data_IF_796175748146
#
_entry.id   IF_796175748146
#
_cell.length_a   1.000
_cell.length_b   1.000
_cell.length_c   1.000
_cell.angle_alpha   90.00
_cell.angle_beta   90.00
_cell.angle_gamma   90.00
#
_symmetry.space_group_name_H-M   'P 1'
#
loop_
_entity.id
_entity.type
_entity.pdbx_description
1 polymer ?
#
# COMPACT_ATOMS: atom_id res chain seq x y z
N UNK A 1 0.54 24.34 -14.56
CA UNK A 1 -0.33 22.73 -14.51
C UNK A 1 0.04 22.17 -15.94
N UNK A 2 0.01 22.64 -17.05
CA UNK A 2 -0.19 22.42 -18.32
C UNK A 2 1.20 22.18 -18.64
N UNK A 3 2.50 22.83 -18.02
CA UNK A 3 3.82 23.25 -18.53
C UNK A 3 4.25 21.94 -17.48
N UNK A 4 3.88 21.35 -16.28
CA UNK A 4 4.17 20.07 -15.64
C UNK A 4 4.30 18.51 -16.48
N UNK A 5 3.01 18.43 -17.05
CA UNK A 5 2.65 17.29 -18.20
C UNK A 5 3.71 17.52 -19.54
N UNK A 6 3.67 18.57 -20.09
CA UNK A 6 4.94 18.63 -21.13
C UNK A 6 6.38 18.34 -20.52
N UNK A 7 6.79 18.43 -19.49
CA UNK A 7 8.03 18.51 -18.88
C UNK A 7 8.33 16.64 -18.79
N UNK A 8 7.26 15.91 -18.52
CA UNK A 8 7.24 14.77 -18.54
C UNK A 8 7.19 13.44 -19.90
N UNK A 9 6.47 14.41 -20.80
CA UNK A 9 6.20 13.92 -22.30
C UNK A 9 7.87 14.01 -22.74
N UNK A 10 8.82 14.87 -22.10
CA UNK A 10 10.12 15.10 -23.04
C UNK A 10 11.27 14.00 -22.66
N UNK A 11 10.90 13.41 -21.35
CA UNK A 11 11.72 12.97 -20.96
C UNK A 11 11.81 11.07 -21.53
N UNK A 12 10.99 11.13 -21.95
CA UNK A 12 10.41 9.19 -22.75
C UNK A 12 11.04 9.26 -23.91
N UNK A 13 12.56 9.80 -24.35
CA UNK A 13 12.74 9.84 -25.74
C UNK A 13 14.14 8.58 -25.24
N UNK A 14 13.95 7.73 -25.10
CA UNK A 14 14.96 6.05 -24.79
C UNK A 14 14.77 6.17 -26.44
N UNK A 15 16.01 6.09 -27.01
CA UNK A 15 16.10 6.18 -28.92
C UNK A 15 15.59 4.51 -28.83
N UNK A 16 15.02 4.44 -29.93
CA UNK A 16 14.64 2.89 -30.59
C UNK A 16 16.04 2.14 -30.66
N UNK A 17 17.41 2.68 -30.50
CA UNK A 17 18.27 1.90 -30.75
C UNK A 17 18.69 1.40 -29.39
N UNK A 18 18.23 1.51 -28.28
CA UNK A 18 18.86 1.00 -27.23
C UNK A 18 18.54 -0.46 -27.21
N UNK A 19 17.42 -0.87 -27.96
CA UNK A 19 16.86 -2.06 -27.75
C UNK A 19 17.35 -2.88 -28.48
N UNK A 20 18.27 -2.78 -29.36
CA UNK A 20 19.23 -3.40 -30.08
C UNK A 20 21.04 -4.07 -29.61
N UNK A 21 20.64 -3.69 -28.47
CA UNK A 21 22.15 -4.01 -28.00
C UNK A 21 22.52 -5.00 -26.94
N UNK A 22 21.56 -6.02 -26.79
CA UNK A 22 20.98 -6.53 -25.60
C UNK A 22 22.09 -7.58 -25.15
N UNK A 23 23.03 -8.07 -24.86
CA UNK A 23 23.96 -8.79 -23.97
C UNK A 23 22.65 -10.04 -23.10
N UNK A 24 22.68 -11.34 -23.68
CA UNK A 24 22.05 -12.20 -23.37
C UNK A 24 21.57 -12.21 -21.68
N UNK A 25 22.53 -11.35 -20.97
CA UNK A 25 22.13 -11.04 -19.64
C UNK A 25 21.06 -10.06 -18.83
N UNK A 26 20.22 -9.40 -19.87
CA UNK A 26 19.72 -8.26 -19.76
C UNK A 26 18.57 -9.22 -19.20
N UNK A 27 17.98 -10.40 -19.45
CA UNK A 27 16.62 -10.72 -19.28
C UNK A 27 16.15 -10.75 -18.17
N UNK A 28 17.02 -10.55 -17.03
CA UNK A 28 16.40 -10.43 -15.61
C UNK A 28 16.99 -9.56 -14.83
N UNK A 29 16.44 -8.26 -15.33
CA UNK A 29 16.64 -6.95 -14.63
C UNK A 29 15.37 -6.89 -13.64
N UNK A 30 15.85 -7.05 -12.23
CA UNK A 30 14.65 -7.22 -11.47
C UNK A 30 14.84 -5.42 -10.98
N UNK A 31 14.06 -4.78 -10.33
CA UNK A 31 13.88 -3.43 -9.95
C UNK A 31 14.57 -3.26 -8.73
N UNK A 32 14.52 -4.57 -8.28
CA UNK A 32 15.23 -3.95 -6.48
C UNK A 32 16.45 -4.29 -6.95
N UNK A 33 17.56 -3.22 -6.40
CA UNK A 33 18.88 -3.26 -6.22
C UNK A 33 19.63 -4.32 -5.48
N UNK A 34 21.01 -4.12 -5.98
CA UNK A 34 21.62 -5.18 -4.85
C UNK A 34 21.87 -4.98 -3.84
N UNK A 35 21.64 -6.02 -2.87
CA UNK A 35 21.28 -5.60 -1.18
C UNK A 35 22.67 -6.36 -0.50
N UNK A 36 23.77 -5.16 -0.29
CA UNK A 36 24.72 -5.32 0.21
C UNK A 36 24.96 -6.74 1.06
N UNK A 37 23.97 -6.77 1.86
CA UNK A 37 24.23 -7.40 2.80
C UNK A 37 23.56 -9.12 3.02
N UNK A 38 23.38 -9.11 1.73
CA UNK A 38 22.27 -10.43 1.33
C UNK A 38 22.48 -11.89 1.61
N UNK A 39 23.81 -11.97 1.95
CA UNK A 39 24.68 -13.28 2.24
C UNK A 39 24.15 -14.55 2.96
N UNK A 40 22.98 -14.42 3.32
CA UNK A 40 21.92 -15.81 4.18
C UNK A 40 20.47 -15.34 4.08
N UNK A 41 19.94 -14.49 3.38
CA UNK A 41 18.63 -14.17 3.91
C UNK A 41 18.02 -15.37 3.29
N UNK A 42 17.62 -16.70 3.71
CA UNK A 42 17.20 -17.98 3.39
C UNK A 42 15.72 -17.39 3.41
N UNK A 43 15.15 -17.63 2.05
CA UNK A 43 13.44 -17.58 2.42
C UNK A 43 12.84 -18.81 2.36
N UNK A 44 12.16 -18.62 3.36
CA UNK A 44 11.02 -19.59 4.08
C UNK A 44 9.93 -20.27 2.96
N UNK A 45 10.61 -21.36 2.24
CA UNK A 45 9.23 -21.86 1.57
C UNK A 45 7.93 -21.78 2.04
N UNK A 46 7.64 -22.27 3.43
CA UNK A 46 6.35 -22.08 4.16
C UNK A 46 5.68 -20.35 4.41
N UNK A 47 6.88 -19.66 3.90
CA UNK A 47 6.43 -17.84 4.19
C UNK A 47 5.71 -17.87 2.28
N UNK A 48 6.69 -18.14 1.31
CA UNK A 48 6.26 -18.10 0.22
C UNK A 48 5.41 -18.19 0.07
N UNK A 49 5.47 -19.60 0.13
CA UNK A 49 3.44 -20.31 -0.13
C UNK A 49 2.71 -19.60 0.26
N UNK A 50 2.88 -18.91 1.25
CA UNK A 50 1.68 -18.32 2.23
C UNK A 50 1.05 -16.91 1.52
N UNK A 51 2.50 -16.21 1.07
CA UNK A 51 2.16 -14.86 0.18
C UNK A 51 1.88 -15.49 -1.24
N UNK A 52 2.06 -16.32 -1.76
CA UNK A 52 1.85 -16.80 -3.53
C UNK A 52 0.22 -16.59 -2.98
N UNK A 53 -0.55 -17.21 -1.88
CA UNK A 53 -1.56 -17.90 -1.50
C UNK A 53 -2.73 -16.67 -2.56
N UNK A 54 -2.42 -15.54 -1.92
CA UNK A 54 -3.45 -14.28 -2.23
C UNK A 54 -2.80 -13.47 -2.92
N UNK A 55 -2.38 -13.52 -3.96
CA UNK A 55 -1.37 -12.63 -5.10
C UNK A 55 -2.57 -11.36 -5.28
N UNK A 56 -1.99 -9.86 -5.11
CA UNK A 56 -3.10 -9.16 -6.08
C UNK A 56 -2.47 -8.93 -7.47
N UNK A 57 -3.58 -8.51 -8.25
CA UNK A 57 -3.95 -7.99 -9.73
C UNK A 57 -3.53 -7.13 -10.49
N UNK A 58 -3.82 -5.96 -9.20
CA UNK A 58 -4.20 -4.57 -9.88
C UNK A 58 -5.50 -4.39 -10.21
N UNK A 59 -6.27 -4.97 -9.92
CA UNK A 59 -7.69 -4.69 -10.58
C UNK A 59 -8.33 -3.73 -9.80
N UNK A 60 -9.10 -2.43 -9.93
CA UNK A 60 -9.90 -1.76 -9.10
C UNK A 60 -10.42 -2.18 -8.11
N UNK A 61 -11.09 -3.53 -8.20
CA UNK A 61 -12.32 -4.17 -7.16
C UNK A 61 -11.19 -4.50 -6.34
N UNK A 62 -9.78 -4.87 -5.96
CA UNK A 62 -8.93 -5.09 -4.92
C UNK A 62 -8.43 -3.86 -4.01
N UNK A 63 -8.49 -4.19 -2.86
CA UNK A 63 -7.83 -2.87 -1.87
C UNK A 63 -6.22 -3.35 -1.96
N UNK A 64 -6.00 -2.55 -2.18
CA UNK A 64 -4.07 -2.75 -2.69
C UNK A 64 -3.83 -1.88 -0.79
N UNK A 65 -3.99 -1.20 -0.06
CA UNK A 65 -3.89 -1.18 1.75
C UNK A 65 -4.39 -2.04 2.20
N UNK A 66 -5.47 -3.10 1.92
CA UNK A 66 -5.66 -4.49 2.77
C UNK A 66 -4.16 -5.88 2.42
N UNK A 67 -4.38 -5.66 1.06
CA UNK A 67 -3.17 -6.39 0.37
C UNK A 67 -1.35 -6.28 1.04
N UNK A 68 -1.16 -4.99 1.11
CA UNK A 68 0.17 -4.60 1.50
C UNK A 68 0.30 -5.11 3.04
N UNK A 69 -0.93 -4.53 3.79
CA UNK A 69 -0.97 -4.54 5.30
C UNK A 69 -0.51 -6.46 5.66
N UNK A 70 -1.85 -7.15 4.59
CA UNK A 70 -1.76 -8.66 4.62
C UNK A 70 -0.36 -9.17 4.74
N UNK A 71 0.24 -8.74 3.66
CA UNK A 71 1.39 -8.71 3.27
C UNK A 71 2.53 -8.40 4.52
N UNK A 72 2.63 -7.52 4.86
CA UNK A 72 3.31 -7.18 5.91
C UNK A 72 3.08 -8.07 7.66
N UNK A 73 2.03 -8.34 7.52
CA UNK A 73 1.48 -8.92 9.12
C UNK A 73 1.94 -9.97 8.87
N UNK A 74 1.54 -11.17 7.58
CA UNK A 74 2.53 -12.25 7.34
C UNK A 74 3.72 -12.48 7.17
N UNK A 75 4.78 -11.56 6.75
CA UNK A 75 5.84 -11.39 7.19
C UNK A 75 6.38 -11.00 8.19
N UNK A 76 5.95 -10.52 8.97
CA UNK A 76 6.21 -10.21 10.61
C UNK A 76 6.25 -11.28 11.37
N UNK A 77 5.07 -12.18 11.09
CA UNK A 77 4.66 -13.18 11.64
C UNK A 77 5.41 -14.90 11.77
N UNK A 78 6.33 -14.62 10.64
CA UNK A 78 6.85 -15.93 10.42
C UNK A 78 9.23 -15.72 10.41
N UNK A 79 9.28 -14.10 10.79
CA UNK A 79 10.30 -13.79 10.82
C UNK A 79 11.63 -14.27 12.21
N UNK A 80 12.12 -15.00 11.91
CA UNK A 80 13.08 -14.95 13.49
C UNK A 80 13.73 -14.12 13.53
N UNK A 81 13.86 -13.68 14.36
CA UNK A 81 14.31 -12.30 15.21
C UNK A 81 16.00 -11.91 14.86
N UNK A 82 16.85 -13.28 14.11
CA UNK A 82 17.98 -12.46 13.46
C UNK A 82 18.16 -12.13 12.42
N UNK A 83 17.05 -11.91 11.37
CA UNK A 83 17.03 -12.11 9.90
C UNK A 83 16.41 -10.13 10.07
N UNK A 84 17.30 -9.29 9.12
CA UNK A 84 16.44 -8.09 8.98
C UNK A 84 14.99 -8.17 7.99
N UNK A 85 13.87 -7.66 8.43
CA UNK A 85 12.55 -8.11 8.20
C UNK A 85 12.43 -7.32 6.65
N UNK A 86 13.09 -6.42 6.47
CA UNK A 86 12.67 -5.40 5.20
C UNK A 86 13.50 -6.23 4.42
N UNK A 87 14.87 -6.69 4.35
CA UNK A 87 15.46 -7.56 3.42
C UNK A 87 14.28 -8.50 2.89
N UNK A 88 13.54 -9.10 3.94
CA UNK A 88 12.84 -10.34 3.35
C UNK A 88 11.60 -10.25 2.63
N UNK A 89 11.32 -8.65 3.26
CA UNK A 89 10.09 -8.29 2.58
C UNK A 89 9.94 -7.71 0.93
N UNK A 90 11.45 -7.23 1.37
CA UNK A 90 11.72 -6.65 -0.46
C UNK A 90 11.77 -7.66 -1.63
N UNK A 91 12.23 -8.87 -0.78
CA UNK A 91 12.51 -9.87 -1.72
C UNK A 91 10.97 -11.00 -1.97
N UNK A 92 10.11 -10.97 -1.00
CA UNK A 92 9.25 -11.49 -1.16
C UNK A 92 8.16 -10.80 -1.66
N UNK A 93 8.04 -9.30 -1.59
CA UNK A 93 6.95 -8.83 -2.32
C UNK A 93 6.47 -8.92 -3.66
N UNK A 94 7.52 -9.28 -4.65
CA UNK A 94 7.60 -9.72 -6.07
C UNK A 94 6.69 -10.65 -6.71
N UNK A 95 6.66 -11.69 -5.47
CA UNK A 95 5.68 -13.17 -5.32
C UNK A 95 4.22 -12.53 -4.79
N UNK A 96 3.89 -11.65 -4.60
CA UNK A 96 2.51 -10.85 -3.57
C UNK A 96 1.97 -10.56 -4.86
N UNK A 97 2.63 -10.27 -5.84
CA UNK A 97 2.09 -9.33 -6.77
C UNK A 97 1.40 -10.68 -8.39
N UNK A 98 0.54 -10.29 -9.34
CA UNK A 98 0.26 -11.47 -10.08
C UNK A 98 -0.09 -10.33 -11.40
N UNK A 99 -0.44 -10.71 -12.61
CA UNK A 99 -1.19 -9.59 -13.54
C UNK A 99 -0.72 -8.40 -14.26
N UNK A 100 -1.19 -7.20 -13.86
CA UNK A 100 -1.09 -6.31 -13.78
C UNK A 100 -0.12 -5.50 -13.02
N UNK A 101 -0.29 -6.14 -11.49
CA UNK A 101 0.16 -5.21 -10.60
C UNK A 101 1.91 -6.35 -10.92
N UNK A 102 2.03 -7.39 -10.96
CA UNK A 102 3.68 -7.59 -11.57
C UNK A 102 3.95 -7.14 -12.86
N UNK A 103 3.54 -7.50 -13.98
CA UNK A 103 3.63 -6.35 -14.88
C UNK A 103 4.56 -4.89 -14.90
N UNK A 104 3.70 -3.88 -14.41
CA UNK A 104 3.90 -3.01 -13.42
C UNK A 104 5.19 -2.94 -12.48
N UNK A 105 4.80 -3.60 -11.37
CA UNK A 105 6.60 -3.59 -11.09
C UNK A 105 7.90 -4.11 -11.84
N UNK A 106 7.27 -4.98 -12.53
CA UNK A 106 8.45 -5.33 -13.78
C UNK A 106 8.83 -4.24 -14.56
N UNK A 107 8.23 -3.20 -14.78
CA UNK A 107 8.60 -2.08 -15.72
C UNK A 107 9.10 -1.11 -14.94
N UNK A 108 9.52 -1.07 -13.66
CA UNK A 108 10.06 -0.03 -13.16
C UNK A 108 11.53 0.10 -13.16
N UNK A 109 12.42 1.37 -13.13
CA UNK A 109 13.69 1.39 -13.01
C UNK A 109 14.65 0.19 -12.70
N UNK A 110 15.37 -0.06 -13.19
CA UNK A 110 16.76 -1.21 -12.70
C UNK A 110 16.94 -0.34 -11.70
N UNK A 111 17.06 -1.09 -10.65
CA UNK A 111 17.83 -0.36 -9.35
C UNK A 111 17.29 0.21 -8.51
N UNK A 112 15.56 0.98 -8.74
CA UNK A 112 15.07 2.06 -8.56
C UNK A 112 14.35 1.63 -6.88
N UNK A 113 14.93 0.19 -6.77
CA UNK A 113 13.70 0.10 -5.35
C UNK A 113 14.76 -0.77 -4.15
N UNK A 114 15.61 0.21 -3.71
CA UNK A 114 16.74 0.07 -2.52
C UNK A 114 16.32 -0.19 -1.17
N UNK A 115 14.68 -0.17 -0.88
CA UNK A 115 14.72 -0.01 0.74
C UNK A 115 12.78 -0.88 0.56
N UNK A 116 12.77 -1.40 1.48
CA UNK A 116 10.86 -1.91 2.13
C UNK A 116 10.57 -0.48 1.69
N UNK A 117 10.46 0.70 2.03
CA UNK A 117 9.71 2.39 2.49
C UNK A 117 9.92 2.74 1.04
N UNK A 118 10.75 2.54 -0.26
CA UNK A 118 11.16 2.96 -1.53
C UNK A 118 9.81 1.91 -1.91
N UNK A 119 9.62 0.67 -2.00
CA UNK A 119 8.83 -0.35 -2.74
C UNK A 119 7.13 -0.01 -2.28
N UNK A 120 6.74 -0.07 -0.78
CA UNK A 120 5.91 0.46 -0.48
C UNK A 120 5.66 2.10 -1.14
N UNK A 121 6.28 2.81 -0.86
CA UNK A 121 5.80 4.40 -1.42
C UNK A 121 5.36 4.25 -3.46
N UNK A 122 6.19 3.20 -4.32
CA UNK A 122 5.63 2.91 -5.07
C UNK A 122 4.83 2.69 -5.95
N UNK A 123 4.20 1.49 -5.05
CA UNK A 123 3.10 0.63 -5.05
C UNK A 123 2.00 1.77 -4.57
N UNK A 124 1.80 2.27 -3.39
CA UNK A 124 0.63 3.28 -3.00
C UNK A 124 1.00 4.32 -3.94
N UNK A 125 2.07 4.63 -4.30
CA UNK A 125 1.74 5.81 -5.65
C UNK A 125 0.74 5.54 -6.43
N UNK A 126 1.60 4.29 -7.03
CA UNK A 126 0.46 3.30 -8.39
C UNK A 126 -0.84 2.80 -8.09
N UNK A 127 -1.59 2.60 -6.90
CA UNK A 127 -2.16 1.70 -6.55
C UNK A 127 -3.73 2.88 -5.60
N UNK A 128 -3.13 3.95 -4.80
CA UNK A 128 -3.30 4.58 -4.61
C UNK A 128 -3.39 6.15 -5.33
N UNK A 129 -4.46 6.12 -6.56
CA UNK A 129 -4.03 7.65 -6.76
C UNK A 129 -4.40 8.66 -5.76
N UNK A 130 -3.78 10.09 -5.82
CA UNK A 130 -4.09 11.48 -4.99
C UNK A 130 -6.03 11.53 -5.05
N UNK A 131 -6.41 10.77 -6.19
CA UNK A 131 -8.24 11.24 -6.12
C UNK A 131 -8.75 10.28 -5.34
N UNK A 132 -8.11 9.04 -5.33
CA UNK A 132 -8.81 8.10 -4.32
C UNK A 132 -8.52 8.06 -2.99
N UNK A 133 -7.27 8.78 -2.24
CA UNK A 133 -6.67 9.23 -1.04
C UNK A 133 -8.06 10.51 -1.10
N UNK A 134 -8.46 11.27 -1.41
CA UNK A 134 -9.11 12.44 -1.47
C UNK A 134 -10.61 12.11 -1.38
N UNK A 135 -10.85 10.90 -2.23
CA UNK A 135 -12.87 10.56 -2.27
C UNK A 135 -12.79 9.62 -0.92
N UNK A 136 -11.38 9.10 0.01
CA UNK A 136 -11.79 8.56 1.20
C UNK A 136 -11.26 9.01 2.36
N UNK A 137 -10.84 10.28 2.10
CA UNK A 137 -10.12 11.39 3.31
C UNK A 137 -11.82 11.88 2.80
N UNK A 138 -12.68 12.11 2.43
CA UNK A 138 -13.47 12.96 2.31
C UNK A 138 -14.72 11.89 3.38
N UNK A 139 -15.01 10.86 2.53
CA UNK A 139 -16.01 9.82 3.58
C UNK A 139 -15.93 9.44 5.04
N UNK A 140 -13.88 9.71 5.10
CA UNK A 140 -14.16 9.84 7.13
C UNK A 140 -14.57 11.35 7.21
N UNK A 141 -14.29 12.48 6.87
CA UNK A 141 -14.76 13.92 7.02
C UNK A 141 -16.50 13.77 6.90
N UNK A 142 -16.82 13.22 6.17
CA UNK A 142 -18.43 13.36 6.27
C UNK A 142 -18.78 12.08 6.59
N UNK A 143 -18.13 11.53 7.82
CA UNK A 143 -19.26 10.49 8.30
C UNK A 143 -20.05 10.51 8.76
N UNK A 144 -21.09 9.70 9.65
CA UNK A 144 -22.33 9.84 9.62
C UNK A 144 -22.90 8.59 9.78
N UNK A 145 -23.45 8.85 11.55
CA UNK A 145 -24.08 7.46 11.95
C UNK A 145 -25.19 7.02 10.99
N UNK A 146 -25.41 5.60 11.01
CA UNK A 146 -26.57 5.30 9.92
C UNK A 146 -27.92 4.96 11.41
N UNK A 147 -29.14 5.16 10.71
CA UNK A 147 -30.27 4.94 11.08
C UNK A 147 -30.37 3.84 11.90
N UNK A 148 -29.89 2.93 12.02
CA UNK A 148 -29.91 1.63 12.76
C UNK A 148 -28.53 0.95 13.30
N UNK A 149 -27.60 2.04 13.57
CA UNK A 149 -26.45 1.44 14.10
C UNK A 149 -26.21 2.09 15.08
N UNK A 150 -26.05 1.38 16.22
CA UNK A 150 -25.37 1.77 17.53
C UNK A 150 -24.07 2.51 17.90
N UNK A 151 -23.76 3.13 18.77
CA UNK A 151 -22.77 3.91 19.01
C UNK A 151 -21.56 3.36 18.67
N UNK A 152 -21.22 2.14 19.21
CA UNK A 152 -20.17 0.94 19.08
C UNK A 152 -19.74 0.41 17.72
N UNK A 153 -20.72 0.20 17.36
CA UNK A 153 -20.58 0.07 15.62
C UNK A 153 -20.76 0.70 14.39
N UNK A 154 -21.11 2.10 15.10
CA UNK A 154 -20.38 3.18 14.11
C UNK A 154 -19.28 3.37 14.86
N UNK A 155 -18.57 3.34 15.80
CA UNK A 155 -16.95 3.54 16.01
C UNK A 155 -16.42 2.08 15.37
N UNK A 156 -16.90 1.03 15.29
CA UNK A 156 -15.99 0.20 14.68
C UNK A 156 -15.91 0.25 13.32
N UNK A 157 -17.00 0.91 12.52
CA UNK A 157 -16.59 1.36 10.84
C UNK A 157 -15.88 2.64 10.62
N UNK A 158 -15.97 3.18 11.74
CA UNK A 158 -14.50 4.31 11.42
C UNK A 158 -13.23 3.87 11.96
N UNK A 159 -12.92 3.04 12.42
CA UNK A 159 -12.05 2.69 13.07
C UNK A 159 -11.67 1.84 11.63
N UNK A 160 -12.52 0.86 11.05
CA UNK A 160 -11.88 0.18 9.45
C UNK A 160 -11.51 1.09 8.77
N UNK A 161 -12.52 2.49 8.57
CA UNK A 161 -11.91 3.16 7.47
C UNK A 161 -10.48 4.14 7.81
N UNK A 162 -10.57 4.19 8.60
CA UNK A 162 -8.99 4.74 9.37
C UNK A 162 -7.80 3.44 9.37
N UNK A 163 -8.23 2.40 9.61
CA UNK A 163 -7.43 1.12 8.76
C UNK A 163 -6.92 1.17 7.73
N UNK A 164 -7.89 1.39 6.90
CA UNK A 164 -7.58 1.39 5.27
C UNK A 164 -7.49 2.50 4.55
N UNK A 165 -7.03 3.47 5.02
CA UNK A 165 -6.61 4.48 4.88
C UNK A 165 -5.25 5.16 5.93
N UNK A 166 -4.24 4.53 5.97
CA UNK A 166 -3.15 5.11 7.20
C UNK A 166 -2.57 6.10 7.10
N UNK A 167 -2.70 7.02 5.38
CA UNK A 167 -1.96 8.45 4.96
C UNK A 167 -2.94 9.38 4.98
N UNK A 168 -4.22 9.07 5.64
CA UNK A 168 -5.77 9.90 5.82
C UNK A 168 -5.09 11.02 6.10
N UNK A 169 -3.88 11.70 7.04
CA UNK A 169 -3.22 12.80 7.35
C UNK A 169 -3.94 13.50 8.84
N UNK A 170 -5.06 12.87 9.30
CA UNK A 170 -5.98 12.88 10.16
C UNK A 170 -5.30 12.77 11.77
N UNK A 171 -5.12 13.71 12.63
CA UNK A 171 -5.18 13.41 14.02
C UNK A 171 -5.87 12.57 14.84
N UNK A 172 -5.52 12.07 15.65
CA UNK A 172 -6.66 11.20 16.77
C UNK A 172 -7.94 11.97 17.42
N UNK A 173 -7.09 13.92 17.54
CA UNK A 173 -8.21 14.70 18.76
C UNK A 173 -9.32 14.76 17.07
N UNK A 174 -8.73 15.32 15.57
CA UNK A 174 -10.01 15.58 14.55
C UNK A 174 -10.66 14.10 14.60
N UNK A 175 -10.36 13.43 14.04
CA UNK A 175 -11.05 11.60 14.20
C UNK A 175 -12.34 12.20 15.30
N UNK A 176 -11.58 12.29 16.60
CA UNK A 176 -13.04 11.68 17.57
C UNK A 176 -13.84 13.15 17.22
N UNK A 177 -13.46 13.76 17.27
CA UNK A 177 -14.25 15.51 16.36
C UNK A 177 -15.22 14.94 15.38
N UNK A 178 -14.63 14.84 14.63
CA UNK A 178 -15.32 14.08 13.38
C UNK A 178 -16.18 12.90 13.73
N UNK A 179 -15.99 12.09 14.17
CA UNK A 179 -16.67 10.85 14.96
C UNK A 179 -17.87 11.59 15.49
N UNK A 180 -17.95 11.96 16.46
CA UNK A 180 -18.89 12.75 17.46
C UNK A 180 -19.69 13.82 17.03
N UNK A 181 -19.20 14.57 15.80
CA UNK A 181 -20.42 15.64 15.02
C UNK A 181 -21.17 14.95 14.02
N UNK A 182 -21.18 13.22 13.86
CA UNK A 182 -21.68 12.28 12.78
C UNK A 182 -21.98 11.73 13.69
N UNK A 183 -22.40 11.97 15.06
CA UNK A 183 -23.50 11.07 15.92
C UNK A 183 -24.87 11.41 15.74
N UNK A 184 -26.16 10.81 15.20
CA UNK A 184 -26.72 11.19 15.71
C UNK A 184 -27.24 11.56 17.37
N UNK A 185 -28.62 12.50 17.46
CA UNK A 185 -28.88 13.50 18.69
C UNK A 185 -29.03 12.49 19.96
N UNK A 186 -29.49 11.40 19.64
CA UNK A 186 -29.87 10.35 21.21
C UNK A 186 -28.30 9.64 21.64
N UNK A 187 -27.71 9.31 20.31
CA UNK A 187 -25.99 8.96 20.48
C UNK A 187 -25.14 9.85 21.55
N UNK A 188 -25.18 11.02 20.88
CA UNK A 188 -24.49 12.67 21.56
C UNK A 188 -25.15 12.69 23.21
N UNK A 189 -26.39 12.75 23.29
CA UNK A 189 -27.01 12.73 24.89
C UNK A 189 -26.37 11.30 25.54
N UNK A 190 -26.30 10.26 24.93
CA UNK A 190 -26.02 8.75 25.62
C UNK A 190 -24.58 9.09 26.41
N UNK A 191 -23.70 9.79 25.17
CA UNK A 191 -21.95 10.29 25.53
C UNK A 191 -21.87 10.94 26.60
N UNK A 192 -22.59 12.34 26.28
CA UNK A 192 -22.65 13.57 27.15
C UNK A 192 -23.33 13.02 28.64
N UNK A 193 -24.21 12.30 28.63
CA UNK A 193 -24.72 11.35 29.81
C UNK A 193 -23.61 10.61 30.37
N UNK A 194 -22.62 9.74 30.15
CA UNK A 194 -21.67 9.05 30.89
C UNK A 194 -20.29 9.55 30.72
N UNK A 195 -19.66 10.52 30.68
CA UNK A 195 -18.89 12.37 31.41
C UNK A 195 -19.53 12.85 32.45
#
# INVERSE_FOLDING_TARGET
VLDCLLVTMAQDNTKLCDFTNTNNNDFISTPIAPLTDAESCEINAALLNLVMKDPFSGLPSEDAATHLNSFVDLCDMKNKKDVDNDIVKLKLFPFSLRDRAKAWFSSLPKNSIDSCNKCKDAFISKYFPPAKIISLRNDIMNFKQLDHEHVAQAWERMKLMIRNYPTHGLNLLMIIQIFYAGLNFASRNLLDSAM
#
